data_IF_838031227408
#
_entry.id   IF_838031227408
#
_cell.length_a   1.000
_cell.length_b   1.000
_cell.length_c   1.000
_cell.angle_alpha   90.00
_cell.angle_beta   90.00
_cell.angle_gamma   90.00
#
_symmetry.space_group_name_H-M   'P 1'
#
loop_
_entity.id
_entity.type
_entity.pdbx_description
1 polymer ?
#
# COMPACT_ATOMS: atom_id res chain seq x y z
N UNK A 1 23.03 50.46 18.07
CA UNK A 1 21.54 50.20 18.77
C UNK A 1 21.36 49.06 17.61
N UNK A 2 22.00 48.08 16.56
CA UNK A 2 21.15 46.96 15.85
C UNK A 2 21.50 45.49 16.90
N UNK A 3 22.58 45.59 17.70
CA UNK A 3 22.35 44.29 18.14
C UNK A 3 22.30 44.05 19.19
N UNK A 4 21.62 44.91 19.83
CA UNK A 4 20.79 44.64 20.85
C UNK A 4 19.39 43.87 20.71
N UNK A 5 18.86 44.65 19.79
CA UNK A 5 17.68 44.05 19.02
C UNK A 5 17.12 42.93 18.51
N UNK A 6 18.59 42.46 18.07
CA UNK A 6 18.76 41.01 17.50
C UNK A 6 18.84 39.94 18.71
N UNK A 7 19.68 40.47 19.98
CA UNK A 7 19.70 39.64 20.67
C UNK A 7 18.37 39.04 21.51
N UNK A 8 17.65 40.33 21.75
CA UNK A 8 16.41 40.43 22.36
C UNK A 8 15.61 39.63 21.95
N UNK A 9 15.49 39.96 20.63
CA UNK A 9 14.67 38.67 19.55
C UNK A 9 14.87 37.38 19.81
N UNK A 10 15.95 36.67 19.82
CA UNK A 10 16.54 35.47 19.73
C UNK A 10 16.52 34.96 21.16
N UNK A 11 16.33 35.90 22.17
CA UNK A 11 16.20 34.73 23.59
C UNK A 11 14.85 34.91 23.91
N UNK A 12 13.70 35.94 23.41
CA UNK A 12 12.43 35.63 23.43
C UNK A 12 11.83 34.75 22.84
N UNK A 13 12.91 34.01 21.62
CA UNK A 13 12.30 32.70 20.85
C UNK A 13 12.57 31.55 21.50
N UNK A 14 13.70 31.84 22.55
CA UNK A 14 14.08 30.57 23.34
C UNK A 14 12.84 30.61 24.01
N UNK A 15 12.79 31.60 24.90
CA UNK A 15 11.77 31.66 25.94
C UNK A 15 10.39 30.61 25.06
N UNK A 16 9.67 31.31 24.00
CA UNK A 16 8.78 30.96 23.94
C UNK A 16 8.79 29.49 23.18
N UNK A 17 10.01 28.82 22.79
CA UNK A 17 10.08 27.53 22.52
C UNK A 17 10.29 26.56 23.88
N UNK A 18 11.04 27.38 24.84
CA UNK A 18 10.77 26.58 26.44
C UNK A 18 9.58 26.28 26.94
N UNK A 19 8.69 27.61 27.02
CA UNK A 19 7.24 27.18 27.01
C UNK A 19 6.37 26.96 26.27
N UNK A 20 6.82 26.73 25.03
CA UNK A 20 5.86 25.55 24.44
C UNK A 20 5.99 24.37 24.79
N UNK A 21 7.52 23.96 25.21
CA UNK A 21 7.76 22.54 25.40
C UNK A 21 7.55 22.50 26.39
N UNK A 22 7.81 22.77 27.76
CA UNK A 22 6.68 23.13 28.62
C UNK A 22 5.15 22.64 28.69
N UNK A 23 4.81 23.32 28.04
CA UNK A 23 2.92 23.11 27.94
C UNK A 23 2.65 21.59 26.99
N UNK A 24 3.85 21.36 26.54
CA UNK A 24 3.02 19.44 25.41
C UNK A 24 3.80 18.36 26.23
N UNK A 25 4.35 19.07 27.49
CA UNK A 25 4.36 18.14 28.77
C UNK A 25 3.04 17.62 29.28
N UNK A 26 2.85 19.22 30.06
CA UNK A 26 1.70 19.84 30.54
C UNK A 26 0.47 18.72 30.05
N UNK A 27 0.33 18.75 28.86
CA UNK A 27 -1.22 18.43 28.50
C UNK A 27 -0.49 16.90 27.82
N UNK A 28 -0.09 16.26 27.74
CA UNK A 28 0.54 14.97 27.67
C UNK A 28 0.06 14.47 29.15
N UNK A 29 0.98 14.63 30.28
CA UNK A 29 0.14 14.50 31.67
C UNK A 29 -1.31 14.26 31.86
N UNK A 30 -1.61 15.54 31.75
CA UNK A 30 -3.15 15.82 31.50
C UNK A 30 -3.84 14.40 30.56
N UNK A 31 -3.27 14.52 29.28
CA UNK A 31 -4.16 12.86 28.45
C UNK A 31 -3.87 11.89 29.14
N UNK A 32 -2.71 11.07 30.04
CA UNK A 32 -1.73 10.08 30.24
C UNK A 32 -3.28 10.20 31.52
N UNK A 33 -3.23 11.16 32.05
CA UNK A 33 -4.19 11.17 33.68
C UNK A 33 -5.63 11.05 33.05
N UNK A 34 -5.93 11.55 31.96
CA UNK A 34 -7.51 11.40 31.27
C UNK A 34 -7.46 9.38 30.73
N UNK A 35 -6.65 9.18 30.19
CA UNK A 35 -6.62 7.92 29.91
C UNK A 35 -6.86 6.86 30.93
N UNK A 36 -6.00 7.15 32.05
CA UNK A 36 -5.98 6.11 33.05
C UNK A 36 -7.43 6.24 33.91
N UNK A 37 -7.90 7.46 33.82
CA UNK A 37 -9.87 7.16 34.74
C UNK A 37 -10.75 7.03 33.73
N UNK A 38 -10.41 6.80 32.42
CA UNK A 38 -11.27 6.44 31.56
C UNK A 38 -11.81 5.01 31.52
N UNK A 39 -13.19 4.60 31.55
CA UNK A 39 -12.83 3.09 30.94
C UNK A 39 -13.38 2.83 29.00
N UNK A 40 -12.32 3.05 28.85
CA UNK A 40 -12.06 2.63 27.30
C UNK A 40 -11.86 1.04 27.15
N UNK A 41 -12.87 1.19 25.73
CA UNK A 41 -12.90 -0.44 25.47
C UNK A 41 -11.38 -0.52 24.75
N UNK A 42 -11.69 -1.37 24.57
CA UNK A 42 -10.21 -1.91 23.77
C UNK A 42 -10.18 -1.13 22.15
N UNK A 43 -11.36 -0.85 21.45
CA UNK A 43 -11.79 -0.44 20.36
C UNK A 43 -11.14 1.31 20.27
N UNK A 44 -11.46 2.15 21.24
CA UNK A 44 -11.27 2.99 21.25
C UNK A 44 -9.26 3.49 21.91
N UNK A 45 -8.83 2.80 22.35
CA UNK A 45 -7.46 2.72 22.91
C UNK A 45 -6.67 2.60 20.97
N UNK A 46 -7.25 1.67 20.24
CA UNK A 46 -6.15 1.62 19.11
C UNK A 46 -6.74 2.66 18.11
N UNK A 47 -7.97 3.27 18.41
CA UNK A 47 -7.96 4.49 17.62
C UNK A 47 -7.39 5.83 18.00
N UNK A 48 -7.33 5.84 19.40
CA UNK A 48 -6.47 6.95 20.34
C UNK A 48 -4.61 6.82 20.18
N UNK A 49 -4.11 5.39 19.84
CA UNK A 49 -3.08 4.96 19.20
C UNK A 49 -2.55 5.24 17.66
N UNK A 50 -3.88 4.83 16.98
CA UNK A 50 -3.38 5.17 15.47
C UNK A 50 -3.61 6.73 15.05
N UNK A 51 -4.36 7.35 15.89
CA UNK A 51 -4.37 9.15 15.71
C UNK A 51 -3.44 9.80 16.73
N UNK A 52 -2.54 9.08 17.47
CA UNK A 52 -1.68 9.88 17.67
C UNK A 52 -0.05 9.22 17.37
N UNK A 53 0.03 8.18 16.88
CA UNK A 53 1.05 7.59 15.40
C UNK A 53 0.79 8.35 14.33
N UNK A 54 -0.22 8.82 13.67
CA UNK A 54 -0.92 9.37 12.42
C UNK A 54 -0.43 10.95 13.06
N UNK A 55 -0.57 11.44 14.03
CA UNK A 55 0.28 12.74 14.42
C UNK A 55 1.51 13.30 14.33
N UNK A 56 2.75 12.23 14.90
CA UNK A 56 3.72 12.27 14.75
C UNK A 56 4.49 11.41 13.77
N UNK A 57 4.07 10.42 12.95
CA UNK A 57 4.23 10.67 11.80
C UNK A 57 5.05 12.30 10.65
N UNK A 58 3.64 12.67 10.39
CA UNK A 58 3.69 14.12 9.88
C UNK A 58 4.71 15.06 10.43
N UNK A 59 4.67 14.69 11.86
CA UNK A 59 6.27 15.84 12.26
C UNK A 59 7.69 15.26 12.33
N UNK A 60 7.70 13.91 12.14
CA UNK A 60 8.89 13.28 11.95
C UNK A 60 9.48 12.92 10.90
N UNK A 61 8.51 12.58 9.77
CA UNK A 61 9.41 12.59 8.86
C UNK A 61 9.66 14.09 8.12
N UNK A 62 9.39 15.27 8.11
CA UNK A 62 9.33 15.98 7.66
C UNK A 62 10.74 16.87 7.74
N UNK A 63 11.57 16.53 8.76
CA UNK A 63 12.90 17.49 8.89
C UNK A 63 14.12 16.94 8.91
N UNK A 64 14.29 15.27 9.21
CA UNK A 64 15.61 14.78 9.27
C UNK A 64 15.67 14.00 7.96
N UNK A 65 14.49 13.19 7.28
CA UNK A 65 14.76 12.63 6.35
C UNK A 65 14.78 13.51 5.04
N UNK A 66 14.26 14.48 4.70
CA UNK A 66 14.23 15.19 3.76
C UNK A 66 15.37 15.78 3.92
N UNK A 67 16.45 15.71 4.47
CA UNK A 67 18.09 16.05 4.42
C UNK A 67 19.04 15.54 4.36
N UNK A 68 18.58 14.14 5.02
CA UNK A 68 19.66 13.21 4.48
C UNK A 68 19.54 12.69 2.82
N UNK A 69 18.43 12.59 2.63
CA UNK A 69 17.64 11.95 1.26
C UNK A 69 18.19 13.45 0.28
N UNK A 70 18.19 14.54 0.45
CA UNK A 70 18.47 15.41 -0.14
C UNK A 70 20.62 15.39 -0.48
N UNK A 71 21.35 14.90 0.51
CA UNK A 71 22.79 14.44 -0.05
C UNK A 71 22.92 13.66 -0.92
N UNK A 72 22.19 12.41 -1.13
CA UNK A 72 21.97 11.45 -1.89
C UNK A 72 22.02 12.17 -3.49
N UNK A 73 21.39 13.30 -3.56
CA UNK A 73 20.93 13.58 -4.90
C UNK A 73 22.40 14.34 -5.57
N UNK A 74 23.16 14.75 -4.47
CA UNK A 74 24.57 15.52 -4.94
C UNK A 74 25.00 14.89 -6.23
N UNK A 75 25.67 15.26 -7.10
CA UNK A 75 26.52 14.96 -8.20
C UNK A 75 27.71 14.29 -8.22
N UNK A 76 28.16 14.74 -6.95
CA UNK A 76 29.82 14.43 -6.43
C UNK A 76 30.17 13.47 -5.91
N UNK A 77 29.22 12.09 -5.91
CA UNK A 77 29.34 11.00 -5.19
C UNK A 77 29.38 10.25 -6.38
N UNK A 78 30.17 9.12 -5.89
CA UNK A 78 30.46 7.63 -6.98
C UNK A 78 29.13 6.57 -6.59
N UNK A 79 28.68 6.22 -7.79
CA UNK A 79 27.45 5.40 -7.84
C UNK A 79 27.82 4.10 -6.24
N UNK A 80 28.93 3.94 -6.33
CA UNK A 80 29.15 2.83 -5.09
C UNK A 80 28.68 4.04 -3.56
N UNK A 81 29.43 5.06 -3.54
CA UNK A 81 29.14 5.57 -2.02
C UNK A 81 27.63 5.68 -2.00
N UNK A 82 26.93 6.19 -2.84
CA UNK A 82 25.27 6.10 -2.55
C UNK A 82 24.80 4.87 -2.63
N UNK A 83 25.37 3.96 -2.80
CA UNK A 83 24.45 2.50 -2.37
C UNK A 83 24.98 2.26 -1.23
N UNK A 84 26.47 1.98 -0.53
CA UNK A 84 26.55 2.14 0.79
C UNK A 84 26.02 2.95 1.67
N UNK A 85 25.61 4.34 1.55
CA UNK A 85 25.01 5.25 2.47
C UNK A 85 23.66 4.80 2.46
N UNK A 86 23.31 4.41 1.51
CA UNK A 86 21.45 3.75 1.10
C UNK A 86 21.72 2.16 1.93
N UNK A 87 22.74 1.48 1.94
CA UNK A 87 22.51 0.39 2.89
C UNK A 87 22.28 0.91 4.31
N UNK A 88 23.37 1.53 4.87
CA UNK A 88 23.73 2.44 6.02
C UNK A 88 22.19 3.01 6.44
N UNK A 89 21.65 3.93 5.36
CA UNK A 89 20.04 4.48 6.24
C UNK A 89 19.39 3.48 6.29
N UNK A 90 19.22 2.61 5.64
CA UNK A 90 18.43 1.36 5.56
C UNK A 90 18.79 0.21 6.61
N UNK A 91 19.77 0.44 6.86
CA UNK A 91 20.44 -0.14 8.30
C UNK A 91 20.28 0.48 10.02
N UNK A 92 20.14 1.95 9.31
CA UNK A 92 20.05 2.53 10.45
C UNK A 92 18.11 3.09 11.08
N UNK A 93 17.56 3.10 10.10
CA UNK A 93 15.97 2.49 9.79
C UNK A 93 15.50 1.57 9.32
N UNK A 94 16.10 0.25 10.64
CA UNK A 94 14.98 -0.80 10.83
C UNK A 94 13.84 -0.65 10.61
N UNK A 95 13.41 -0.93 9.35
CA UNK A 95 11.68 -1.06 8.63
C UNK A 95 11.18 -1.73 9.62
N UNK A 96 10.54 -1.25 10.88
CA UNK A 96 10.35 -2.51 11.57
C UNK A 96 9.04 -3.43 11.32
N UNK A 97 9.64 -4.47 11.35
CA UNK A 97 8.77 -5.54 10.49
C UNK A 97 7.23 -5.71 11.09
N UNK A 98 7.02 -5.42 11.83
CA UNK A 98 5.36 -5.04 12.87
C UNK A 98 4.06 -4.55 11.76
N UNK A 99 4.65 -3.08 11.41
CA UNK A 99 3.70 -2.49 10.27
C UNK A 99 3.43 -3.07 8.87
N UNK A 100 4.53 -3.69 8.30
CA UNK A 100 4.57 -4.57 7.20
C UNK A 100 3.64 -5.53 7.49
N UNK A 101 3.43 -6.24 8.47
CA UNK A 101 2.62 -7.56 8.25
C UNK A 101 0.81 -7.18 8.11
N UNK A 102 0.34 -5.80 8.76
CA UNK A 102 -1.08 -5.61 8.28
C UNK A 102 -0.86 -5.30 7.00
N UNK A 103 -0.10 -4.86 5.94
CA UNK A 103 -0.06 -4.15 4.84
C UNK A 103 -0.47 -5.62 4.02
N UNK A 104 0.40 -6.69 4.54
CA UNK A 104 0.77 -8.10 3.80
C UNK A 104 -0.59 -8.56 3.83
N UNK A 105 -1.18 -8.46 5.26
CA UNK A 105 -2.33 -9.43 5.14
C UNK A 105 -3.90 -9.02 4.34
N UNK A 106 -3.89 -7.34 3.92
CA UNK A 106 -4.09 -6.85 2.98
C UNK A 106 -4.05 -7.68 1.67
N UNK A 107 -2.84 -7.92 1.37
CA UNK A 107 -2.54 -8.19 0.29
C UNK A 107 -2.62 -9.46 0.29
N UNK A 108 -2.63 -10.48 0.81
CA UNK A 108 -2.89 -11.31 0.85
C UNK A 108 -4.62 -11.70 0.41
N UNK A 109 -6.03 -11.11 0.59
CA UNK A 109 -6.82 -10.68 -0.05
C UNK A 109 -6.83 -11.13 -1.37
N UNK A 110 -6.57 -9.87 -1.55
CA UNK A 110 -5.90 -9.31 -3.62
C UNK A 110 -5.77 -11.17 -4.45
N UNK A 111 -4.88 -11.58 -3.62
CA UNK A 111 -4.59 -12.95 -4.48
C UNK A 111 -5.70 -13.79 -4.40
N UNK A 112 -6.55 -13.51 -3.55
CA UNK A 112 -7.83 -14.93 -3.54
C UNK A 112 -8.96 -14.50 -4.26
N UNK A 113 -9.42 -13.23 -4.52
CA UNK A 113 -9.92 -12.50 -5.40
C UNK A 113 -9.89 -12.62 -7.01
N UNK A 114 -8.51 -12.89 -7.29
CA UNK A 114 -7.73 -12.77 -8.23
C UNK A 114 -7.79 -14.41 -8.68
N UNK A 115 -8.39 -15.31 -8.12
CA UNK A 115 -8.33 -16.56 -8.29
C UNK A 115 -9.49 -16.99 -8.13
N UNK A 116 -10.77 -16.49 -7.66
CA UNK A 116 -11.69 -16.62 -7.83
C UNK A 116 -12.20 -15.94 -9.21
N UNK A 117 -12.17 -14.59 -9.68
CA UNK A 117 -12.41 -14.49 -11.02
C UNK A 117 -11.78 -14.51 -11.82
N UNK A 118 -10.32 -15.66 -11.94
CA UNK A 118 -9.52 -16.50 -13.12
C UNK A 118 -10.67 -17.89 -12.89
N UNK A 119 -11.27 -17.79 -12.04
CA UNK A 119 -11.82 -19.29 -12.26
C UNK A 119 -13.53 -19.19 -13.08
N UNK A 120 -14.06 -17.91 -12.25
CA UNK A 120 -15.25 -17.43 -13.03
C UNK A 120 -15.37 -17.31 -14.60
N UNK A 121 -14.22 -17.10 -15.13
CA UNK A 121 -13.57 -16.27 -16.51
C UNK A 121 -13.58 -17.62 -16.71
N UNK A 122 -13.20 -19.01 -16.73
CA UNK A 122 -12.68 -20.13 -17.30
C UNK A 122 -14.41 -20.70 -17.28
N UNK A 123 -14.95 -20.77 -16.30
CA UNK A 123 -16.04 -21.29 -16.12
C UNK A 123 -17.47 -20.50 -17.17
N UNK A 124 -17.23 -19.16 -17.14
CA UNK A 124 -18.25 -18.51 -18.09
C UNK A 124 -17.48 -18.66 -19.79
N UNK A 125 -16.53 -19.05 -19.72
CA UNK A 125 -16.01 -19.10 -21.38
C UNK A 125 -16.33 -20.32 -21.47
N UNK A 126 -16.35 -21.71 -21.19
CA UNK A 126 -16.97 -22.73 -21.24
C UNK A 126 -18.11 -23.09 -21.20
N UNK A 127 -18.64 -22.21 -20.53
CA UNK A 127 -20.24 -22.41 -20.85
C UNK A 127 -20.90 -21.43 -21.73
N UNK A 128 -20.10 -20.72 -22.40
CA UNK A 128 -19.86 -19.50 -23.64
C UNK A 128 -19.72 -21.01 -25.13
N UNK A 129 -19.25 -21.38 -25.04
CA UNK A 129 -18.66 -22.57 -26.01
C UNK A 129 -19.71 -23.63 -25.62
N UNK A 130 -20.45 -24.16 -24.78
CA UNK A 130 -21.45 -25.39 -24.74
C UNK A 130 -22.54 -25.17 -24.62
N UNK A 131 -23.24 -23.78 -24.24
CA UNK A 131 -24.57 -23.51 -24.25
C UNK A 131 -24.75 -22.87 -25.54
N UNK A 132 -26.12 -23.53 -26.48
CA UNK A 132 -26.35 -22.93 -27.58
C UNK A 132 -26.73 -21.36 -27.01
N UNK A 133 -25.96 -20.19 -27.59
CA UNK A 133 -26.89 -19.08 -26.99
C UNK A 133 -28.33 -19.07 -28.44
N UNK A 134 -29.34 -17.79 -27.20
CA UNK A 134 -30.24 -17.54 -27.85
C UNK A 134 -30.20 -17.11 -29.22
N UNK A 135 -31.34 -17.63 -30.58
CA UNK A 135 -30.68 -16.88 -32.19
C UNK A 135 -30.19 -15.86 -32.36
N UNK A 136 -30.66 -14.48 -31.36
CA UNK A 136 -30.41 -13.35 -31.51
C UNK A 136 -28.74 -12.44 -31.35
N UNK A 137 -27.91 -14.10 -30.89
CA UNK A 137 -26.53 -13.78 -30.34
C UNK A 137 -25.86 -14.42 -31.83
N UNK A 138 -26.03 -15.43 -32.21
CA UNK A 138 -25.54 -16.12 -33.39
C UNK A 138 -25.50 -15.20 -34.47
N UNK A 139 -24.80 -13.66 -34.73
CA UNK A 139 -25.25 -13.07 -35.63
C UNK A 139 -23.91 -12.86 -36.39
N UNK A 140 -22.90 -14.02 -36.46
CA UNK A 140 -21.81 -13.89 -36.58
C UNK A 140 -21.12 -15.61 -36.76
N UNK A 141 -21.51 -15.98 -37.66
CA UNK A 141 -20.80 -17.77 -38.03
C UNK A 141 -19.54 -17.43 -38.82
N UNK A 142 -18.48 -17.76 -38.49
CA UNK A 142 -17.04 -17.56 -39.61
C UNK A 142 -16.86 -18.93 -40.57
N UNK A 143 -17.20 -20.04 -39.85
CA UNK A 143 -16.85 -20.97 -40.56
C UNK A 143 -18.34 -21.79 -40.42
N UNK A 144 -18.68 -22.68 -41.49
CA UNK A 144 -20.20 -23.27 -41.49
C UNK A 144 -19.12 -24.92 -41.84
N UNK A 145 -19.32 -25.67 -40.91
CA UNK A 145 -18.90 -27.49 -41.14
C UNK A 145 -20.54 -28.04 -42.06
N UNK A 146 -21.34 -27.21 -41.30
CA UNK A 146 -22.81 -27.84 -41.94
C UNK A 146 -23.78 -26.44 -42.10
N UNK A 147 -25.05 -26.81 -42.32
CA UNK A 147 -26.01 -26.14 -42.61
C UNK A 147 -26.35 -25.77 -41.08
N UNK A 148 -26.69 -26.68 -40.24
CA UNK A 148 -27.08 -26.09 -38.55
C UNK A 148 -25.63 -25.77 -37.72
N UNK A 149 -24.29 -26.25 -37.92
CA UNK A 149 -22.91 -26.23 -37.19
C UNK A 149 -21.73 -25.63 -37.61
N UNK A 150 -21.31 -24.26 -37.25
CA UNK A 150 -20.50 -23.60 -37.41
C UNK A 150 -19.60 -23.30 -35.89
N UNK A 151 -18.42 -22.76 -36.06
CA UNK A 151 -17.36 -21.88 -35.52
C UNK A 151 -18.37 -20.77 -36.00
N UNK A 152 -18.37 -20.14 -34.43
CA UNK A 152 -19.12 -18.95 -34.34
C UNK A 152 -17.95 -17.69 -34.02
N UNK A 153 -18.11 -16.19 -34.51
CA UNK A 153 -17.27 -15.26 -33.27
C UNK A 153 -17.38 -15.30 -32.02
N UNK A 154 -18.51 -15.73 -31.41
CA UNK A 154 -19.01 -15.75 -29.93
C UNK A 154 -17.96 -17.04 -29.30
N UNK A 155 -17.61 -18.34 -30.27
CA UNK A 155 -16.63 -19.43 -29.86
C UNK A 155 -14.86 -18.94 -29.56
N UNK A 156 -14.83 -18.09 -30.60
CA UNK A 156 -13.45 -17.09 -30.79
C UNK A 156 -13.71 -16.48 -29.39
N UNK A 157 -14.29 -15.88 -29.42
CA UNK A 157 -14.41 -14.72 -28.00
C UNK A 157 -14.28 -15.75 -26.69
N UNK A 158 -14.96 -16.49 -26.22
CA UNK A 158 -15.04 -17.46 -25.75
C UNK A 158 -13.48 -17.79 -25.41
N UNK A 159 -12.95 -18.59 -26.75
CA UNK A 159 -11.33 -19.08 -26.07
C UNK A 159 -11.01 -17.85 -25.91
N UNK A 160 -11.01 -16.89 -26.23
CA UNK A 160 -9.83 -15.73 -25.74
C UNK A 160 -10.66 -15.05 -23.85
N UNK A 161 -11.51 -15.59 -23.67
CA UNK A 161 -11.62 -15.61 -22.35
C UNK A 161 -11.23 -16.30 -21.41
N UNK A 162 -11.62 -17.70 -22.06
CA UNK A 162 -10.69 -18.82 -21.15
C UNK A 162 -9.20 -18.62 -20.97
N UNK A 163 -8.52 -18.16 -22.05
CA UNK A 163 -7.30 -18.22 -22.43
C UNK A 163 -6.54 -16.92 -21.33
N UNK A 164 -7.02 -16.12 -21.31
CA UNK A 164 -7.28 -14.94 -20.32
C UNK A 164 -7.60 -15.38 -18.74
N UNK A 165 -8.97 -16.09 -18.72
CA UNK A 165 -8.51 -16.77 -17.43
C UNK A 165 -7.84 -18.07 -16.77
N UNK A 166 -7.27 -18.79 -17.76
CA UNK A 166 -6.18 -19.35 -17.35
C UNK A 166 -4.75 -18.63 -17.08
N UNK A 167 -4.34 -17.74 -17.89
CA UNK A 167 -3.13 -16.85 -17.76
C UNK A 167 -3.19 -16.16 -16.39
N UNK A 168 -4.34 -15.50 -15.71
CA UNK A 168 -4.72 -15.42 -14.65
C UNK A 168 -4.60 -16.28 -13.89
N UNK A 169 -4.81 -17.74 -13.77
CA UNK A 169 -4.99 -18.46 -12.67
C UNK A 169 -3.60 -18.72 -12.11
N UNK A 170 -3.14 -19.00 -13.74
CA UNK A 170 -1.33 -19.16 -13.32
C UNK A 170 -0.54 -17.98 -12.37
N UNK A 171 -0.75 -16.85 -12.95
CA UNK A 171 -0.66 -15.70 -12.28
C UNK A 171 -1.09 -15.49 -10.92
N UNK A 172 -1.74 -16.32 -10.50
CA UNK A 172 -2.41 -15.91 -9.71
C UNK A 172 -1.39 -16.42 -8.66
N UNK A 173 -1.57 -18.04 -9.27
CA UNK A 173 -0.96 -19.31 -8.23
C UNK A 173 0.69 -18.87 -8.00
N UNK A 174 1.43 -18.01 -9.00
CA UNK A 174 2.73 -17.55 -8.71
C UNK A 174 2.85 -16.82 -7.68
N UNK A 175 1.77 -16.28 -7.80
CA UNK A 175 2.03 -14.50 -6.79
C UNK A 175 1.58 -15.50 -5.44
N UNK A 176 0.60 -16.38 -5.24
CA UNK A 176 0.53 -17.00 -3.87
C UNK A 176 1.64 -17.69 -3.77
N UNK A 177 2.27 -18.45 -4.54
CA UNK A 177 3.51 -19.33 -4.04
C UNK A 177 4.64 -18.63 -3.45
N UNK A 178 4.86 -16.95 -4.12
CA UNK A 178 5.53 -15.93 -3.99
C UNK A 178 5.78 -15.35 -2.05
N UNK A 179 4.17 -15.15 -2.21
CA UNK A 179 3.52 -14.55 -0.67
C UNK A 179 3.85 -15.56 0.15
N UNK A 180 4.33 -16.83 0.26
CA UNK A 180 4.41 -18.30 1.02
C UNK A 180 5.89 -18.22 1.06
N UNK A 181 6.36 -17.77 0.42
CA UNK A 181 8.42 -18.21 0.24
C UNK A 181 9.04 -16.92 1.52
N UNK A 182 8.03 -16.02 1.50
CA UNK A 182 8.60 -14.78 1.39
C UNK A 182 8.11 -14.35 3.34
N UNK A 183 7.63 -15.38 3.79
CA UNK A 183 6.69 -14.78 5.36
C UNK A 183 7.05 -16.28 5.79
#
# INVERSE_FOLDING_TARGET
MGSEKSIKREIKKFQELDEAQVSAERKLDELIHLLDNSMLDSDSIEKLHIKFNAAMERKSVSLKDLDEFKKLDDNSLSRLEKADDLEKLLSKYKLDSNDSTKIIATDKGSGISLMILAVLLILLGFAMVIMPAPPYFEMFTIFYFSQNDGVTLMDLIALVIIFTGVYLFFNSLNNLKRTRQNG
#
